data_IF_509640049627
#
_entry.id   IF_509640049627
#
_cell.length_a   1.000
_cell.length_b   1.000
_cell.length_c   1.000
_cell.angle_alpha   90.00
_cell.angle_beta   90.00
_cell.angle_gamma   90.00
#
_symmetry.space_group_name_H-M   'P 1'
#
loop_
_entity.id
_entity.type
_entity.pdbx_description
1 polymer ?
#
# COMPACT_ATOMS: atom_id res chain seq x y z
N UNK A 1 -31.68 -34.56 33.91
CA UNK A 1 -32.11 -33.61 33.31
C UNK A 1 -30.79 -32.42 33.86
N UNK A 2 -29.69 -32.62 33.05
CA UNK A 2 -28.73 -31.41 33.31
C UNK A 2 -28.91 -30.75 32.29
N UNK A 3 -29.21 -29.70 31.81
CA UNK A 3 -29.26 -28.42 31.09
C UNK A 3 -27.52 -28.30 30.66
N UNK A 4 -27.05 -28.39 29.71
CA UNK A 4 -25.72 -27.93 29.54
C UNK A 4 -26.06 -26.73 29.15
N UNK A 5 -25.10 -25.28 30.23
CA UNK A 5 -24.42 -24.02 30.22
C UNK A 5 -24.89 -23.89 28.73
N UNK A 6 -24.67 -21.71 28.57
CA UNK A 6 -25.06 -21.61 27.36
C UNK A 6 -23.87 -20.99 26.55
N UNK A 7 -23.10 -21.50 27.71
CA UNK A 7 -21.33 -20.51 27.36
C UNK A 7 -20.65 -20.84 26.46
N UNK A 8 -20.95 -22.16 25.75
CA UNK A 8 -20.00 -23.04 24.76
C UNK A 8 -20.52 -22.85 23.48
N UNK A 9 -20.90 -21.56 23.19
CA UNK A 9 -21.40 -20.62 21.30
C UNK A 9 -19.77 -20.57 20.74
N UNK A 10 -19.37 -21.89 20.50
CA UNK A 10 -17.76 -22.25 19.40
C UNK A 10 -17.97 -21.33 18.10
N UNK A 11 -17.27 -20.29 18.52
CA UNK A 11 -17.68 -19.03 17.33
C UNK A 11 -17.25 -19.57 15.92
N UNK A 12 -18.14 -19.25 15.16
CA UNK A 12 -18.21 -19.64 13.88
C UNK A 12 -17.69 -19.30 13.12
N UNK A 13 -16.01 -20.09 13.20
CA UNK A 13 -14.74 -19.98 12.73
C UNK A 13 -14.59 -20.10 11.50
N UNK A 14 -15.23 -19.44 10.40
CA UNK A 14 -14.87 -19.26 9.11
C UNK A 14 -13.27 -18.73 8.28
N UNK A 15 -13.03 -18.16 10.16
CA UNK A 15 -11.66 -17.49 9.76
C UNK A 15 -10.14 -18.27 9.62
N UNK A 16 -10.30 -19.44 9.77
CA UNK A 16 -9.37 -20.07 9.81
C UNK A 16 -9.10 -21.14 8.28
N UNK A 17 -10.47 -20.74 7.72
CA UNK A 17 -10.01 -21.81 6.58
C UNK A 17 -9.08 -21.40 5.26
N UNK A 18 -8.10 -21.79 4.74
CA UNK A 18 -6.95 -21.65 4.21
C UNK A 18 -8.07 -21.51 2.55
N UNK A 19 -7.54 -20.55 1.76
CA UNK A 19 -7.82 -19.96 0.37
C UNK A 19 -8.07 -21.35 -0.48
N UNK A 20 -7.38 -22.56 -0.47
CA UNK A 20 -7.63 -23.94 -0.87
C UNK A 20 -8.82 -24.41 -0.71
N UNK A 21 -8.74 -24.62 0.59
CA UNK A 21 -9.86 -25.37 1.55
C UNK A 21 -11.05 -24.46 0.94
N UNK A 22 -10.99 -23.29 1.07
CA UNK A 22 -12.39 -22.86 0.26
C UNK A 22 -12.64 -23.15 -1.22
N UNK A 23 -11.70 -23.10 -1.93
CA UNK A 23 -12.07 -23.41 -3.01
C UNK A 23 -12.74 -25.07 -3.18
N UNK A 24 -11.88 -25.74 -2.18
CA UNK A 24 -12.73 -26.87 -2.50
C UNK A 24 -13.84 -27.04 -1.52
N UNK A 25 -14.26 -26.33 -0.65
CA UNK A 25 -15.90 -26.24 -0.55
C UNK A 25 -16.69 -25.89 -1.53
N UNK A 26 -16.10 -24.91 -2.04
CA UNK A 26 -17.16 -24.46 -3.24
C UNK A 26 -17.01 -25.64 -4.74
N UNK A 27 -16.40 -26.44 -5.00
CA UNK A 27 -16.23 -27.35 -5.55
C UNK A 27 -17.17 -28.52 -5.14
N UNK A 28 -17.23 -28.63 -4.08
CA UNK A 28 -18.26 -29.50 -3.36
C UNK A 28 -19.15 -29.19 -3.63
N UNK A 29 -19.76 -28.04 -3.15
CA UNK A 29 -21.06 -27.17 -3.40
C UNK A 29 -21.63 -27.35 -4.77
N UNK A 30 -21.33 -27.79 -5.78
CA UNK A 30 -21.14 -27.84 -7.14
C UNK A 30 -22.08 -28.77 -7.78
N UNK A 31 -21.57 -30.17 -6.75
CA UNK A 31 -22.33 -31.46 -7.13
C UNK A 31 -23.94 -31.23 -6.78
N UNK A 32 -24.75 -32.04 -7.47
CA UNK A 32 -26.04 -32.12 -7.55
C UNK A 32 -26.74 -32.84 -6.15
N UNK A 33 -27.38 -31.90 -5.50
CA UNK A 33 -28.44 -32.89 -4.58
C UNK A 33 -27.77 -32.75 -3.20
N UNK A 34 -26.80 -32.08 -3.07
CA UNK A 34 -25.70 -31.82 -1.80
C UNK A 34 -26.15 -30.78 -0.82
N UNK A 35 -26.55 -31.15 0.25
CA UNK A 35 -26.93 -29.91 1.53
C UNK A 35 -25.63 -29.31 1.87
N UNK A 36 -25.46 -28.25 2.31
CA UNK A 36 -24.38 -27.61 3.44
C UNK A 36 -24.19 -28.74 4.63
N UNK A 37 -24.89 -29.76 5.06
CA UNK A 37 -24.11 -30.24 6.31
C UNK A 37 -23.35 -31.72 5.11
N UNK A 38 -24.20 -32.41 4.23
CA UNK A 38 -23.42 -33.22 3.38
C UNK A 38 -22.42 -32.50 3.04
N UNK A 39 -21.89 -31.07 2.78
CA UNK A 39 -20.77 -30.72 2.61
C UNK A 39 -19.71 -30.51 3.77
N UNK A 40 -20.18 -30.35 4.97
CA UNK A 40 -19.04 -29.90 5.63
C UNK A 40 -18.71 -31.39 6.28
N UNK A 41 -19.83 -32.62 6.40
CA UNK A 41 -19.37 -33.89 6.69
C UNK A 41 -18.04 -34.25 5.86
N UNK A 42 -18.45 -34.30 4.63
CA UNK A 42 -17.50 -34.74 3.49
C UNK A 42 -16.10 -34.22 3.73
N UNK A 43 -15.98 -32.68 3.74
CA UNK A 43 -14.78 -31.75 4.04
C UNK A 43 -14.12 -32.71 5.18
N UNK A 44 -14.76 -32.79 6.45
CA UNK A 44 -14.06 -33.35 7.33
C UNK A 44 -13.54 -34.16 7.68
N UNK A 45 -14.08 -35.32 6.74
CA UNK A 45 -13.91 -36.60 6.60
C UNK A 45 -12.75 -36.24 5.87
N UNK A 46 -12.59 -35.81 4.90
CA UNK A 46 -11.19 -35.26 4.30
C UNK A 46 -10.15 -34.88 4.73
N UNK A 47 -10.48 -34.33 5.91
CA UNK A 47 -9.49 -33.35 6.37
C UNK A 47 -9.48 -33.52 8.10
N UNK A 48 -9.42 -34.67 8.72
CA UNK A 48 -9.38 -35.36 10.07
C UNK A 48 -8.62 -34.73 10.43
N UNK A 49 -7.41 -34.22 10.90
CA UNK A 49 -6.23 -33.49 10.95
C UNK A 49 -6.86 -32.09 11.46
N UNK A 50 -7.85 -31.83 11.30
CA UNK A 50 -8.16 -29.94 11.39
C UNK A 50 -9.35 -30.52 12.02
N UNK A 51 -9.65 -28.86 12.85
CA UNK A 51 -10.85 -28.91 13.42
C UNK A 51 -12.19 -29.11 12.46
N UNK A 52 -13.30 -29.64 13.12
CA UNK A 52 -14.34 -29.96 12.02
C UNK A 52 -14.86 -27.97 11.84
N UNK A 53 -15.51 -28.32 10.51
CA UNK A 53 -16.05 -27.11 10.02
C UNK A 53 -17.79 -27.56 10.00
N UNK A 54 -18.36 -26.28 10.41
CA UNK A 54 -19.74 -26.22 10.86
C UNK A 54 -20.41 -26.32 9.36
N UNK A 55 -21.83 -26.76 8.87
CA UNK A 55 -22.30 -26.47 7.74
C UNK A 55 -23.34 -25.41 7.64
N UNK A 56 -22.97 -24.51 8.85
CA UNK A 56 -23.32 -22.56 8.83
C UNK A 56 -21.68 -21.96 8.18
N UNK A 57 -20.45 -22.69 8.21
CA UNK A 57 -19.53 -21.47 7.46
C UNK A 57 -19.37 -22.44 5.94
N UNK A 58 -20.24 -23.03 5.86
CA UNK A 58 -19.93 -24.08 4.90
C UNK A 58 -21.03 -22.84 4.01
N UNK A 59 -22.12 -22.38 3.85
CA UNK A 59 -23.29 -21.65 3.55
C UNK A 59 -23.10 -20.21 3.61
N UNK A 60 -22.44 -19.75 4.51
CA UNK A 60 -21.71 -18.34 4.80
C UNK A 60 -20.58 -18.26 3.66
N UNK A 61 -20.15 -18.64 3.48
CA UNK A 61 -19.21 -19.23 2.30
C UNK A 61 -19.58 -18.95 0.93
N UNK A 62 -20.32 -19.74 0.83
CA UNK A 62 -21.29 -19.97 -0.75
C UNK A 62 -22.21 -18.49 -0.82
N UNK A 63 -22.88 -18.31 0.43
CA UNK A 63 -23.37 -16.68 0.22
C UNK A 63 -22.01 -15.90 -0.34
N UNK A 64 -21.02 -15.53 0.23
CA UNK A 64 -20.13 -14.76 0.27
C UNK A 64 -19.63 -14.57 -1.52
N UNK A 65 -19.23 -15.58 -2.21
CA UNK A 65 -18.64 -16.44 -3.57
C UNK A 65 -19.89 -16.03 -4.51
N UNK A 66 -21.00 -16.54 -3.80
CA UNK A 66 -22.03 -15.67 -4.67
C UNK A 66 -22.45 -14.04 -4.81
N UNK A 67 -22.47 -13.72 -3.67
CA UNK A 67 -22.21 -12.24 -3.84
C UNK A 67 -21.02 -11.28 -4.44
N UNK A 68 -20.62 -11.96 -3.91
CA UNK A 68 -19.11 -10.87 -4.63
C UNK A 68 -17.81 -11.71 -5.67
N UNK A 69 -18.37 -12.80 -5.86
CA UNK A 69 -17.90 -13.98 -6.76
C UNK A 69 -16.37 -14.21 -6.44
N UNK A 70 -16.04 -13.99 -5.33
CA UNK A 70 -14.70 -14.13 -4.80
C UNK A 70 -14.75 -15.07 -3.41
N UNK A 71 -13.76 -15.92 -3.44
CA UNK A 71 -13.34 -16.69 -2.49
C UNK A 71 -12.79 -16.14 -1.38
N UNK A 72 -11.83 -15.05 -1.89
CA UNK A 72 -10.54 -14.30 -0.82
C UNK A 72 -11.39 -13.75 0.43
N UNK A 73 -10.52 -13.34 1.56
CA UNK A 73 -10.89 -12.42 2.82
C UNK A 73 -11.25 -11.24 1.78
N UNK A 74 -12.67 -10.61 2.27
CA UNK A 74 -12.83 -9.27 2.07
C UNK A 74 -11.62 -8.41 2.83
N UNK A 75 -11.51 -6.95 1.89
CA UNK A 75 -10.76 -6.22 3.05
C UNK A 75 -11.03 -6.00 4.30
N UNK A 76 -10.09 -6.00 5.14
CA UNK A 76 -10.51 -5.69 6.74
C UNK A 76 -10.48 -4.45 6.56
N UNK A 77 -11.48 -3.96 7.06
CA UNK A 77 -12.03 -2.48 7.61
C UNK A 77 -10.98 -2.00 8.96
N UNK A 78 -9.59 -1.38 8.28
CA UNK A 78 -8.87 -0.73 9.37
C UNK A 78 -8.88 0.13 9.47
N UNK A 79 -8.61 0.82 10.60
CA UNK A 79 -8.59 2.55 11.21
C UNK A 79 -8.86 3.12 9.81
N UNK A 80 -9.91 3.82 9.86
CA UNK A 80 -10.02 4.86 8.80
C UNK A 80 -8.78 6.10 8.57
N UNK A 81 -8.46 6.22 7.38
CA UNK A 81 -7.42 6.99 6.87
C UNK A 81 -7.91 8.53 6.28
N UNK A 82 -7.26 9.78 7.28
CA UNK A 82 -7.64 10.52 7.04
C UNK A 82 -7.98 10.79 5.40
N UNK A 83 -9.43 12.10 5.61
CA UNK A 83 -9.87 13.02 4.64
C UNK A 83 -8.75 12.97 3.65
N UNK A 84 -8.95 12.79 2.17
CA UNK A 84 -8.25 13.52 1.02
C UNK A 84 -8.62 14.46 1.04
N UNK A 85 -9.02 15.68 1.39
CA UNK A 85 -9.27 16.93 1.62
C UNK A 85 -8.07 17.38 2.31
N UNK A 86 -7.91 16.75 3.70
CA UNK A 86 -7.01 17.16 4.68
C UNK A 86 -5.34 16.84 4.06
N UNK A 87 -5.23 15.48 3.17
CA UNK A 87 -4.44 15.50 2.61
C UNK A 87 -3.72 16.55 1.37
N UNK A 88 -4.58 17.13 0.39
CA UNK A 88 -4.58 17.83 -0.04
C UNK A 88 -4.14 19.02 -0.05
N UNK A 89 -4.83 19.93 1.35
CA UNK A 89 -4.56 21.08 2.09
C UNK A 89 -2.85 20.81 2.11
N UNK A 90 -2.28 19.83 2.96
CA UNK A 90 -1.58 19.33 3.94
C UNK A 90 -0.45 19.53 2.23
N UNK A 91 -0.54 18.84 1.41
CA UNK A 91 0.18 19.26 -0.18
C UNK A 91 0.61 20.31 -0.87
N UNK A 92 -0.79 20.95 -1.19
CA UNK A 92 -0.74 22.60 -1.47
C UNK A 92 -0.03 23.38 -0.53
N UNK A 93 -0.18 23.17 0.62
CA UNK A 93 0.80 24.28 1.62
C UNK A 93 2.38 24.05 1.46
N UNK A 94 2.41 22.58 1.13
CA UNK A 94 4.20 21.77 1.36
C UNK A 94 4.80 22.52 -0.37
N UNK A 95 3.70 22.55 -0.94
CA UNK A 95 4.57 22.81 -2.31
C UNK A 95 4.47 24.27 -2.46
N UNK A 96 3.23 25.14 -1.85
CA UNK A 96 3.77 26.67 -1.92
C UNK A 96 5.17 27.19 -0.97
N UNK A 97 5.61 26.02 -0.06
CA UNK A 97 6.64 26.74 0.82
C UNK A 97 7.32 25.88 1.07
N UNK A 98 8.17 24.96 0.65
CA UNK A 98 8.89 23.96 1.05
C UNK A 98 9.78 23.94 2.23
N UNK A 99 10.25 25.35 2.31
CA UNK A 99 11.42 25.39 2.81
C UNK A 99 11.10 25.76 4.60
N UNK A 100 9.62 25.51 4.92
CA UNK A 100 8.92 25.84 6.06
C UNK A 100 8.95 24.45 6.81
N UNK A 101 8.85 24.61 8.34
CA UNK A 101 9.09 23.67 9.05
C UNK A 101 7.44 22.82 9.15
N UNK A 102 7.21 21.66 9.47
CA UNK A 102 6.38 20.78 9.13
C UNK A 102 4.78 20.98 10.79
N UNK A 103 6.56 22.15 11.87
CA UNK A 103 5.39 22.31 12.69
C UNK A 103 4.44 23.42 12.99
N UNK A 104 5.12 24.48 11.69
CA UNK A 104 4.69 25.31 11.38
C UNK A 104 3.12 25.04 10.29
N UNK A 105 3.08 24.34 9.52
CA UNK A 105 2.61 23.88 8.98
C UNK A 105 1.44 22.82 9.85
N UNK A 106 1.58 22.63 11.03
CA UNK A 106 0.60 22.07 11.43
C UNK A 106 0.05 22.57 12.23
N UNK A 107 0.49 23.88 13.05
CA UNK A 107 -0.34 24.79 13.29
C UNK A 107 -0.82 25.92 12.56
N UNK A 108 -1.11 25.83 11.34
CA UNK A 108 -1.53 26.66 10.28
C UNK A 108 -2.88 25.76 9.86
N UNK A 109 -2.84 24.50 9.43
CA UNK A 109 -3.59 23.60 8.84
C UNK A 109 -4.40 22.68 10.42
N UNK A 110 -4.04 22.79 11.44
CA UNK A 110 -4.61 22.13 12.78
C UNK A 110 -4.71 20.76 12.87
N UNK A 111 -3.05 19.81 11.93
CA UNK A 111 -2.94 18.78 11.60
C UNK A 111 -2.14 18.36 12.47
N UNK A 112 -1.81 17.56 13.01
CA UNK A 112 -0.81 16.58 14.01
C UNK A 112 0.66 16.80 12.73
N UNK A 113 1.56 17.11 13.83
CA UNK A 113 3.04 16.92 12.69
C UNK A 113 3.12 15.48 12.39
N UNK A 114 2.73 14.55 13.64
CA UNK A 114 3.29 13.39 12.86
C UNK A 114 2.59 12.79 11.82
N UNK A 115 0.77 12.95 11.38
CA UNK A 115 -0.15 12.91 10.58
C UNK A 115 0.86 13.37 9.18
N UNK A 116 1.65 14.90 8.69
CA UNK A 116 1.75 15.47 8.05
C UNK A 116 3.17 14.70 7.73
N UNK A 117 3.72 14.44 8.46
CA UNK A 117 5.28 13.23 8.22
C UNK A 117 4.82 12.02 7.47
N UNK A 118 3.76 11.69 8.19
CA UNK A 118 3.28 10.08 7.33
C UNK A 118 2.89 10.04 6.20
N UNK A 119 2.19 11.56 6.03
CA UNK A 119 1.67 11.66 4.61
C UNK A 119 2.92 12.20 3.53
N UNK A 120 3.96 12.78 4.45
CA UNK A 120 4.87 13.24 3.08
C UNK A 120 5.96 12.18 2.89
N UNK A 121 6.02 11.15 3.74
CA UNK A 121 6.83 10.15 3.77
C UNK A 121 5.72 8.99 2.32
N UNK A 122 4.61 8.95 2.85
CA UNK A 122 3.64 8.44 1.52
C UNK A 122 3.67 8.77 -0.04
N UNK A 123 3.95 10.14 0.08
CA UNK A 123 3.80 10.90 -1.21
C UNK A 123 5.59 10.99 -1.47
N UNK A 124 6.21 10.42 -0.80
CA UNK A 124 7.81 9.96 -1.24
C UNK A 124 8.44 11.66 -1.76
N UNK A 125 7.75 12.55 -0.68
CA UNK A 125 8.82 13.83 -0.52
C UNK A 125 9.86 13.61 0.50
N UNK A 126 10.74 14.11 0.39
CA UNK A 126 11.95 14.07 0.75
C UNK A 126 12.65 15.34 1.20
N UNK A 127 13.20 15.57 2.41
CA UNK A 127 13.94 16.47 2.61
C UNK A 127 14.95 17.64 2.46
N UNK A 128 14.85 18.33 1.66
CA UNK A 128 16.08 18.85 1.20
C UNK A 128 16.99 19.28 1.72
N UNK A 129 18.05 18.97 1.47
CA UNK A 129 19.69 19.04 1.90
C UNK A 129 20.09 20.34 1.50
N UNK A 130 20.39 21.08 2.33
CA UNK A 130 21.35 22.28 1.74
C UNK A 130 22.43 21.69 1.33
N UNK A 131 22.40 22.51 0.54
CA UNK A 131 23.76 22.95 -0.66
C UNK A 131 24.60 23.83 -0.39
N UNK A 132 25.69 23.75 -0.05
CA UNK A 132 26.82 24.87 0.16
C UNK A 132 27.07 25.84 -1.27
N UNK A 133 27.21 26.18 -2.23
CA UNK A 133 27.30 26.97 -3.20
C UNK A 133 28.33 27.98 -3.32
N UNK A 134 29.07 28.00 -4.41
CA UNK A 134 29.48 29.42 -3.96
C UNK A 134 28.50 30.35 -5.26
N UNK A 135 28.99 31.70 -4.52
CA UNK A 135 27.72 32.66 -4.81
C UNK A 135 28.47 32.94 -6.57
N UNK A 136 27.57 33.17 -7.20
CA UNK A 136 28.13 33.40 -8.63
C UNK A 136 27.70 34.87 -9.13
N UNK A 137 28.56 35.66 -9.44
CA UNK A 137 28.66 37.10 -9.59
C UNK A 137 27.73 37.41 -11.18
N UNK A 138 26.93 38.37 -11.71
CA UNK A 138 26.15 38.97 -12.51
C UNK A 138 26.59 37.75 -13.81
N UNK A 139 28.01 38.22 -14.19
CA UNK A 139 28.74 37.98 -14.95
C UNK A 139 29.13 36.09 -15.35
N UNK A 140 28.58 35.17 -14.41
CA UNK A 140 29.11 33.92 -14.13
C UNK A 140 28.19 33.07 -14.94
N UNK A 141 26.86 32.96 -14.86
CA UNK A 141 25.86 32.15 -15.39
C UNK A 141 25.97 32.56 -17.19
N UNK A 142 26.37 33.53 -17.83
CA UNK A 142 26.91 33.94 -19.15
C UNK A 142 28.15 32.92 -19.81
N UNK A 143 28.95 33.30 -18.71
CA UNK A 143 30.30 32.79 -18.91
C UNK A 143 30.22 31.01 -18.81
N UNK A 144 29.66 30.45 -17.48
CA UNK A 144 29.53 29.28 -17.71
C UNK A 144 28.50 28.58 -18.87
N UNK A 145 27.47 29.35 -19.21
CA UNK A 145 27.03 28.98 -20.21
C UNK A 145 27.77 28.53 -21.78
N UNK A 146 28.63 29.67 -21.91
CA UNK A 146 29.22 30.38 -22.84
C UNK A 146 30.60 28.58 -23.03
N UNK A 147 30.80 28.93 -22.28
CA UNK A 147 31.97 27.63 -22.25
C UNK A 147 31.25 26.31 -21.85
N UNK A 148 30.06 26.09 -21.62
CA UNK A 148 29.30 24.95 -22.18
C UNK A 148 28.59 24.62 -23.12
N UNK A 149 28.40 25.84 -23.65
CA UNK A 149 28.02 25.48 -25.43
C UNK A 149 29.16 25.39 -26.16
N UNK A 150 30.80 26.49 -25.95
CA UNK A 150 31.70 25.93 -26.60
C UNK A 150 32.52 24.54 -26.26
N UNK A 151 31.91 24.17 -25.22
CA UNK A 151 33.27 22.79 -25.27
C UNK A 151 31.80 21.71 -25.87
N UNK A 152 30.17 21.97 -25.84
CA UNK A 152 29.57 20.76 -26.70
C UNK A 152 29.67 21.09 -28.15
N UNK A 153 30.48 22.04 -28.71
CA UNK A 153 30.70 21.93 -29.79
C UNK A 153 31.77 21.39 -30.39
N UNK A 154 32.55 21.58 -29.42
CA UNK A 154 34.05 20.69 -29.48
C UNK A 154 33.46 19.26 -29.06
N UNK A 155 32.94 18.88 -28.55
CA UNK A 155 32.55 17.49 -28.05
C UNK A 155 32.29 16.86 -29.97
N UNK A 156 31.22 17.65 -30.63
CA UNK A 156 30.56 17.70 -31.66
C UNK A 156 31.59 17.46 -33.26
N UNK A 157 32.39 18.18 -32.78
CA UNK A 157 33.56 18.40 -33.59
C UNK A 157 34.49 17.35 -33.93
N UNK A 158 34.84 16.93 -32.41
CA UNK A 158 36.29 15.70 -32.62
C UNK A 158 35.89 14.77 -30.86
N UNK A 159 35.04 14.10 -30.95
CA UNK A 159 34.41 12.91 -29.68
C UNK A 159 36.04 12.45 -28.64
N UNK A 160 37.07 12.81 -29.03
CA UNK A 160 38.16 12.09 -28.82
C UNK A 160 39.36 14.03 -28.16
N UNK A 161 38.47 14.77 -28.53
CA UNK A 161 38.96 16.29 -27.87
C UNK A 161 39.27 15.91 -26.41
N UNK A 162 38.99 15.38 -25.49
CA UNK A 162 39.35 15.55 -23.76
C UNK A 162 40.52 14.73 -23.82
N UNK A 163 40.78 13.75 -24.63
CA UNK A 163 42.62 13.52 -24.72
C UNK A 163 43.35 14.67 -25.00
N UNK A 164 43.70 15.52 -25.18
CA UNK A 164 44.65 16.91 -25.61
C UNK A 164 44.77 17.27 -24.41
N UNK A 165 44.01 17.25 -23.32
CA UNK A 165 43.96 18.03 -22.18
C UNK A 165 44.50 16.87 -20.82
N UNK A 166 44.43 15.78 -20.65
CA UNK A 166 45.36 14.95 -19.78
C UNK A 166 47.08 14.70 -20.09
N UNK A 167 47.27 15.22 -21.40
CA UNK A 167 48.65 14.75 -21.85
C UNK A 167 49.40 16.10 -21.36
N UNK A 168 50.03 16.51 -19.77
CA UNK A 168 51.30 17.28 -19.27
C UNK A 168 51.92 16.78 -18.31
#
# INVERSE_FOLDING_TARGET
MMALSKEERIPDRMMDLSKEERIELVLLSGREGWTYRKIAEEFNLRHPYRHPIFFTAVGKLIKKVKETGSVLDKPRSGRPKKSDETKEAVMAKISASPKKSLRRTSTVLGVPKSTIHKMLFTEKFHRYNLQILHHLNEDVPDRQMWTCEWFSDKFDENINFTKNFVAQ
#
